data_IF_601290860569
#
_entry.id   IF_601290860569
#
_cell.length_a   1.000
_cell.length_b   1.000
_cell.length_c   1.000
_cell.angle_alpha   90.00
_cell.angle_beta   90.00
_cell.angle_gamma   90.00
#
_symmetry.space_group_name_H-M   'P 1'
#
loop_
_entity.id
_entity.type
_entity.pdbx_description
1 polymer ?
#
# COMPACT_ATOMS: atom_id res chain seq x y z
N UNK A 1 5.27 -6.41 3.15
CA UNK A 1 3.71 -6.58 3.82
C UNK A 1 4.38 -7.85 4.55
N UNK A 2 4.03 -8.31 5.57
CA UNK A 2 3.28 -9.35 6.80
C UNK A 2 1.83 -9.13 6.79
N UNK A 3 1.57 -10.35 5.98
CA UNK A 3 0.07 -10.24 6.03
C UNK A 3 -0.39 -11.36 5.93
N UNK A 4 -0.94 -12.02 7.16
CA UNK A 4 -2.01 -13.27 7.32
C UNK A 4 -2.58 -13.79 6.18
N UNK A 5 -1.74 -14.61 6.10
CA UNK A 5 -2.29 -16.06 4.80
C UNK A 5 -1.78 -15.58 3.57
N UNK A 6 -0.55 -15.43 3.42
CA UNK A 6 0.62 -14.64 2.30
C UNK A 6 1.15 -15.91 1.94
N UNK A 7 0.79 -15.98 0.66
CA UNK A 7 0.97 -17.33 0.11
C UNK A 7 2.41 -17.74 -0.25
N UNK A 8 3.42 -16.73 -0.11
CA UNK A 8 5.02 -17.16 -0.58
C UNK A 8 5.65 -17.93 -0.41
N UNK A 9 5.30 -19.06 0.49
CA UNK A 9 5.69 -20.28 0.83
C UNK A 9 4.81 -21.39 0.39
N UNK A 10 3.70 -21.47 -0.94
CA UNK A 10 3.08 -22.08 -1.78
C UNK A 10 3.36 -21.56 -2.94
N UNK A 11 4.45 -20.75 -3.75
CA UNK A 11 4.37 -20.35 -5.16
C UNK A 11 4.49 -21.95 -5.68
N UNK A 12 5.44 -22.46 -5.11
CA UNK A 12 6.09 -23.43 -6.03
C UNK A 12 5.43 -24.72 -6.13
N UNK A 13 4.31 -25.04 -5.04
CA UNK A 13 3.61 -26.31 -5.11
C UNK A 13 2.28 -25.45 -5.95
N UNK A 14 1.93 -24.16 -6.01
CA UNK A 14 1.07 -23.97 -6.76
C UNK A 14 0.79 -23.84 -8.18
N UNK A 15 2.45 -23.53 -8.59
CA UNK A 15 2.62 -23.69 -9.96
C UNK A 15 2.76 -24.81 -10.04
N UNK A 16 3.61 -26.26 -9.62
CA UNK A 16 3.39 -27.66 -9.93
C UNK A 16 2.18 -28.21 -9.96
N UNK A 17 1.36 -27.74 -9.19
CA UNK A 17 -0.50 -28.31 -9.50
C UNK A 17 -1.20 -27.57 -10.84
N UNK A 18 -0.59 -26.23 -11.16
CA UNK A 18 -0.85 -25.06 -12.13
C UNK A 18 -0.52 -26.33 -13.89
N UNK A 19 0.86 -27.14 -13.72
CA UNK A 19 1.61 -27.72 -14.52
C UNK A 19 1.01 -28.74 -14.62
N UNK A 20 0.40 -29.32 -13.43
CA UNK A 20 0.00 -31.06 -13.60
C UNK A 20 -1.52 -31.28 -14.24
N UNK A 21 -2.31 -29.65 -14.20
CA UNK A 21 -3.51 -29.60 -14.51
C UNK A 21 -4.05 -28.85 -16.16
N UNK A 22 -2.95 -28.07 -16.51
CA UNK A 22 -2.53 -27.65 -17.67
C UNK A 22 -1.92 -28.15 -18.61
N UNK A 23 -2.08 -27.77 -20.04
CA UNK A 23 -1.51 -28.34 -20.66
C UNK A 23 -0.71 -27.32 -21.49
N UNK A 24 -0.40 -25.58 -20.88
CA UNK A 24 0.67 -25.29 -20.68
C UNK A 24 0.26 -23.92 -22.23
N UNK A 25 -0.85 -24.10 -22.95
CA UNK A 25 -1.61 -23.26 -24.12
C UNK A 25 -2.28 -22.10 -23.63
N UNK A 26 -2.36 -21.86 -22.02
CA UNK A 26 -2.99 -20.98 -21.21
C UNK A 26 -2.05 -19.75 -21.22
N UNK A 27 -3.25 -18.50 -21.09
CA UNK A 27 -2.92 -17.45 -21.70
C UNK A 27 -2.70 -16.45 -20.51
N UNK A 28 -4.09 -16.66 -19.43
CA UNK A 28 -4.84 -15.87 -18.71
C UNK A 28 -4.26 -16.64 -17.32
N UNK A 29 -4.19 -16.00 -15.99
CA UNK A 29 -4.10 -16.19 -15.25
C UNK A 29 -5.65 -15.33 -13.71
N UNK A 30 -6.30 -15.97 -13.69
CA UNK A 30 -7.71 -15.49 -12.89
C UNK A 30 -7.36 -15.98 -11.15
N UNK A 31 -6.57 -14.37 -10.47
CA UNK A 31 -6.56 -14.91 -8.60
C UNK A 31 -8.23 -14.47 -7.92
N UNK A 32 -8.97 -14.82 -7.63
CA UNK A 32 -10.17 -14.40 -7.22
C UNK A 32 -10.07 -13.72 -5.81
N UNK A 33 -9.46 -14.56 -5.36
CA UNK A 33 -8.80 -13.55 -3.63
C UNK A 33 -7.78 -13.92 -3.40
N UNK A 34 -7.35 -12.54 -4.45
CA UNK A 34 -5.64 -12.20 -4.33
C UNK A 34 -5.21 -11.53 -3.46
N UNK A 35 -5.67 -11.17 -2.56
CA UNK A 35 -5.24 -10.23 -1.30
C UNK A 35 -3.79 -9.33 -1.30
N UNK A 36 -2.84 -9.49 -1.29
CA UNK A 36 -2.19 -8.50 -1.83
C UNK A 36 -1.47 -9.12 -2.76
N UNK A 37 -1.59 -9.91 -3.79
CA UNK A 37 -1.39 -10.14 -4.95
C UNK A 37 -0.25 -10.88 -5.25
N UNK A 38 0.38 -11.40 -3.98
CA UNK A 38 1.84 -12.33 -4.01
C UNK A 38 1.47 -13.84 -5.00
N UNK A 39 0.35 -14.53 -5.21
CA UNK A 39 0.59 -15.09 -6.29
C UNK A 39 0.25 -14.35 -7.51
N UNK A 40 -0.20 -13.54 -7.75
CA UNK A 40 -0.63 -12.49 -9.03
C UNK A 40 0.89 -12.14 -9.75
N UNK A 41 1.55 -11.64 -8.74
CA UNK A 41 3.13 -11.27 -9.20
C UNK A 41 3.74 -11.91 -9.35
N UNK A 42 4.01 -13.39 -9.00
CA UNK A 42 4.56 -14.31 -9.07
C UNK A 42 4.36 -14.82 -10.57
N UNK A 43 3.05 -15.21 -11.50
CA UNK A 43 2.33 -15.04 -12.66
C UNK A 43 2.20 -14.51 -13.84
N UNK A 44 2.77 -13.37 -12.82
CA UNK A 44 2.66 -11.96 -13.89
C UNK A 44 3.65 -11.85 -15.05
N UNK A 45 5.14 -12.49 -15.33
CA UNK A 45 5.96 -12.58 -16.31
C UNK A 45 5.30 -13.87 -17.23
N UNK A 46 4.60 -14.77 -16.61
CA UNK A 46 3.84 -15.96 -17.51
C UNK A 46 2.45 -15.82 -18.28
N UNK A 47 1.62 -14.95 -17.26
CA UNK A 47 -0.14 -14.79 -17.89
C UNK A 47 -0.20 -13.55 -17.94
N UNK A 48 -1.49 -13.27 -18.65
CA UNK A 48 -1.61 -12.16 -18.70
C UNK A 48 -2.39 -12.46 -16.78
N UNK A 49 -2.91 -11.30 -15.96
CA UNK A 49 -3.61 -11.53 -14.81
C UNK A 49 -4.36 -10.83 -14.50
N UNK A 50 -5.33 -11.71 -14.19
CA UNK A 50 -7.05 -11.21 -13.68
C UNK A 50 -7.02 -11.13 -12.45
N UNK A 51 -6.88 -9.89 -11.59
CA UNK A 51 -6.96 -9.74 -10.25
C UNK A 51 -8.36 -9.50 -9.68
N UNK A 52 -8.81 -10.14 -8.28
CA UNK A 52 -9.82 -9.86 -7.86
C UNK A 52 -9.73 -9.64 -6.17
N UNK A 53 -10.20 -8.67 -5.70
CA UNK A 53 -10.41 -8.99 -4.26
C UNK A 53 -11.32 -7.96 -3.63
N UNK A 54 -11.62 -8.15 -2.47
CA UNK A 54 -13.08 -7.15 -1.77
C UNK A 54 -12.40 -5.68 -1.30
N UNK A 55 -11.12 -6.33 -0.97
CA UNK A 55 -10.69 -4.92 -0.09
C UNK A 55 -9.87 -4.12 -0.57
N UNK A 56 -10.11 -2.66 -0.04
CA UNK A 56 -9.92 -1.66 -0.92
C UNK A 56 -8.14 -1.65 -0.85
N UNK A 57 -7.56 -1.85 0.25
CA UNK A 57 -6.54 -2.07 0.28
C UNK A 57 -5.66 -3.07 -0.67
N UNK A 58 -6.15 -4.29 -0.78
CA UNK A 58 -5.71 -5.30 -1.59
C UNK A 58 -5.62 -4.55 -2.88
N UNK A 59 -6.54 -3.71 -3.49
CA UNK A 59 -6.81 -3.32 -4.73
C UNK A 59 -6.01 -2.07 -4.77
N UNK A 60 -5.51 -1.27 -4.15
CA UNK A 60 -4.34 -0.25 -4.00
C UNK A 60 -2.90 -1.07 -4.22
N UNK A 61 -2.47 -2.48 -3.60
CA UNK A 61 -1.30 -2.29 -3.35
C UNK A 61 -1.57 -3.62 -5.11
N UNK A 62 -2.43 -4.14 -5.34
CA UNK A 62 -2.20 -4.56 -6.84
C UNK A 62 -2.26 -4.06 -7.93
N UNK A 63 -2.69 -2.35 -8.07
CA UNK A 63 -2.53 -1.26 -9.19
C UNK A 63 -1.47 -0.97 -9.05
N UNK A 64 -0.71 -0.91 -7.84
CA UNK A 64 0.78 -0.49 -7.67
C UNK A 64 1.83 -1.50 -8.03
N UNK A 65 1.23 -2.78 -8.17
CA UNK A 65 2.60 -4.20 -8.19
C UNK A 65 1.93 -4.98 -9.22
N UNK A 66 1.00 -5.38 -9.40
CA UNK A 66 0.07 -6.24 -10.50
C UNK A 66 0.03 -5.90 -11.58
N UNK A 67 -0.36 -4.25 -12.10
CA UNK A 67 -0.85 -3.99 -13.06
C UNK A 67 0.16 -3.29 -13.35
N UNK A 68 0.86 -2.13 -12.36
CA UNK A 68 2.53 -1.26 -12.87
C UNK A 68 3.53 -1.97 -13.26
N UNK A 69 3.54 -2.15 -14.34
CA UNK A 69 5.09 -2.75 -14.95
C UNK A 69 6.53 -2.08 -14.80
N UNK A 70 6.65 -0.51 -14.20
CA UNK A 70 7.61 0.11 -14.30
C UNK A 70 7.29 1.17 -13.19
N UNK A 71 8.51 1.74 -12.85
CA UNK A 71 8.44 2.86 -11.31
C UNK A 71 7.92 3.70 -12.17
N UNK A 72 7.16 4.44 -12.15
CA UNK A 72 6.41 5.76 -11.99
C UNK A 72 7.43 7.12 -12.17
N UNK A 73 7.16 7.89 -13.29
CA UNK A 73 8.22 8.62 -13.12
C UNK A 73 8.03 10.23 -12.31
N UNK A 74 6.75 10.26 -11.90
CA UNK A 74 5.89 12.11 -11.42
C UNK A 74 6.80 13.77 -11.54
N UNK A 75 6.31 13.31 -13.26
CA UNK A 75 6.62 14.19 -13.97
C UNK A 75 6.22 15.58 -13.70
N UNK A 76 5.09 15.72 -13.25
CA UNK A 76 4.04 17.15 -12.79
C UNK A 76 4.60 17.12 -11.60
N UNK A 77 5.28 16.43 -10.46
CA UNK A 77 5.70 17.00 -9.41
C UNK A 77 7.20 17.37 -9.70
N UNK A 78 8.13 16.93 -10.74
CA UNK A 78 9.34 17.46 -10.60
C UNK A 78 9.22 18.60 -11.67
N UNK A 79 8.35 18.96 -12.29
CA UNK A 79 8.07 20.14 -12.82
C UNK A 79 7.93 21.44 -11.58
N UNK A 80 7.25 21.07 -10.49
CA UNK A 80 7.49 21.83 -9.22
C UNK A 80 8.15 21.44 -8.49
N UNK A 81 9.62 21.26 -8.89
CA UNK A 81 10.56 20.72 -8.21
C UNK A 81 10.56 19.84 -6.94
N UNK A 82 9.97 19.09 -6.85
CA UNK A 82 9.50 17.39 -6.00
C UNK A 82 10.20 16.34 -6.86
N UNK A 83 11.67 16.56 -6.86
CA UNK A 83 12.39 15.55 -7.88
C UNK A 83 12.08 13.80 -6.83
N UNK A 84 11.90 13.39 -5.84
CA UNK A 84 11.52 12.37 -5.03
C UNK A 84 10.43 12.44 -4.16
N UNK A 85 9.12 12.33 -4.46
CA UNK A 85 8.07 12.17 -3.93
C UNK A 85 8.07 11.19 -2.25
N UNK A 86 8.76 10.50 -2.52
CA UNK A 86 9.49 9.63 -1.40
C UNK A 86 9.83 10.67 -0.24
N UNK A 87 11.09 11.09 -0.37
CA UNK A 87 11.88 11.86 0.19
C UNK A 87 11.25 13.20 0.64
N UNK A 88 10.48 13.65 -0.47
CA UNK A 88 9.51 15.18 0.40
C UNK A 88 8.44 14.50 1.83
N UNK A 89 8.00 13.52 0.86
CA UNK A 89 6.87 13.10 1.75
C UNK A 89 7.69 12.61 3.54
N UNK A 90 8.74 12.13 3.74
CA UNK A 90 9.81 11.80 4.80
C UNK A 90 9.92 12.89 5.77
N UNK A 91 10.56 13.87 4.52
CA UNK A 91 11.59 14.85 5.32
C UNK A 91 10.38 16.06 5.94
N UNK A 92 9.33 16.51 4.89
CA UNK A 92 8.91 17.14 5.35
C UNK A 92 8.14 17.92 6.57
N UNK A 93 8.57 18.87 7.09
CA UNK A 93 8.58 19.29 8.30
C UNK A 93 6.62 19.55 8.63
N UNK A 94 6.10 18.74 9.58
CA UNK A 94 4.59 19.31 9.67
C UNK A 94 4.34 20.25 10.51
N UNK A 95 3.91 21.25 9.65
CA UNK A 95 3.71 22.83 10.42
C UNK A 95 2.94 22.46 11.89
N UNK A 96 3.15 22.56 12.91
CA UNK A 96 2.55 22.60 13.85
C UNK A 96 2.03 21.35 14.08
N UNK A 97 3.05 20.52 14.91
CA UNK A 97 2.85 18.53 15.59
C UNK A 97 2.25 19.06 16.57
N UNK A 98 1.78 20.29 17.72
CA UNK A 98 0.92 20.33 18.41
C UNK A 98 -0.62 19.81 18.15
N UNK A 99 -1.00 20.53 16.88
CA UNK A 99 -2.05 20.67 16.46
C UNK A 99 -2.61 19.35 15.83
N UNK A 100 -3.56 18.71 15.97
CA UNK A 100 -4.23 17.38 15.33
C UNK A 100 -5.78 18.34 14.20
N UNK A 101 -5.60 18.78 13.50
CA UNK A 101 -6.44 18.97 12.34
C UNK A 101 -7.38 18.23 12.31
N UNK A 102 -8.37 18.58 12.54
CA UNK A 102 -9.99 17.41 12.04
C UNK A 102 -9.83 16.00 11.19
N UNK A 103 -8.59 16.32 9.86
CA UNK A 103 -8.81 15.51 9.01
C UNK A 103 -7.42 14.35 8.88
N UNK A 104 -6.87 14.71 10.43
CA UNK A 104 -6.53 13.52 10.55
C UNK A 104 -6.94 12.34 11.77
N UNK A 105 -7.82 12.04 10.16
CA UNK A 105 -8.09 10.93 10.96
C UNK A 105 -7.26 9.69 11.84
N UNK A 106 -6.34 9.07 11.13
CA UNK A 106 -5.10 7.95 11.71
C UNK A 106 -4.65 8.36 13.30
N UNK A 107 -4.39 9.27 13.31
CA UNK A 107 -4.32 10.29 14.52
C UNK A 107 -5.27 10.51 15.66
N UNK A 108 -6.41 10.44 15.71
CA UNK A 108 -7.22 10.73 16.13
C UNK A 108 -8.43 9.10 16.64
N UNK A 109 -7.86 8.20 15.52
CA UNK A 109 -8.38 7.01 16.00
C UNK A 109 -7.60 5.91 16.45
N UNK A 110 -5.99 6.17 16.26
CA UNK A 110 -5.24 4.85 16.31
C UNK A 110 -4.08 5.51 17.44
N UNK A 111 -4.24 6.64 17.53
CA UNK A 111 -3.05 6.86 18.40
C UNK A 111 -3.60 7.35 20.09
N UNK A 112 -2.83 7.62 20.59
CA UNK A 112 -3.26 8.21 22.38
C UNK A 112 -3.74 9.33 22.10
N UNK A 113 -4.73 9.95 22.84
CA UNK A 113 -5.03 11.28 22.57
C UNK A 113 -6.46 11.31 23.38
N UNK A 114 -6.76 12.42 23.94
CA UNK A 114 -7.92 12.71 25.05
C UNK A 114 -8.94 11.92 24.95
N UNK A 115 -9.29 11.67 23.77
CA UNK A 115 -10.95 10.83 23.14
C UNK A 115 -10.09 9.40 22.55
N UNK A 116 -8.75 8.74 22.73
CA UNK A 116 -8.22 7.53 22.13
C UNK A 116 -7.15 7.05 22.78
N UNK A 117 -8.09 5.81 23.51
CA UNK A 117 -6.76 5.09 24.11
C UNK A 117 -6.17 4.17 23.58
N UNK A 118 -6.07 4.10 22.05
CA UNK A 118 -5.38 3.06 21.81
C UNK A 118 -4.09 3.61 21.15
N UNK A 119 -3.10 2.75 21.28
CA UNK A 119 -1.90 2.34 21.13
C UNK A 119 -1.01 1.30 20.10
N UNK A 120 -2.11 1.65 18.59
CA UNK A 120 -1.86 1.02 17.33
C UNK A 120 -0.39 2.05 17.05
N UNK A 121 -0.12 3.29 17.23
CA UNK A 121 0.60 4.23 16.51
C UNK A 121 1.35 4.95 17.42
N UNK A 122 2.35 5.16 17.36
CA UNK A 122 2.81 6.63 18.45
C UNK A 122 2.17 7.58 17.73
N UNK A 123 1.71 8.93 18.59
CA UNK A 123 1.28 10.24 18.05
C UNK A 123 2.11 10.59 16.75
N UNK A 124 3.16 10.51 17.41
CA UNK A 124 4.32 10.99 15.91
C UNK A 124 4.08 10.09 14.52
N UNK A 125 4.05 8.82 14.66
CA UNK A 125 3.73 8.06 13.48
C UNK A 125 2.41 8.57 12.89
N UNK A 126 1.41 8.50 13.66
CA UNK A 126 0.29 8.99 13.58
C UNK A 126 0.22 9.89 12.59
N UNK A 127 0.37 11.32 12.98
CA UNK A 127 0.27 12.34 12.65
C UNK A 127 1.41 12.47 11.07
N UNK A 128 2.66 11.28 10.88
CA UNK A 128 3.08 11.28 9.57
C UNK A 128 2.05 10.75 8.94
N UNK A 129 1.78 9.54 9.03
CA UNK A 129 1.03 8.45 8.00
C UNK A 129 -0.26 9.43 7.71
N UNK A 130 -1.36 10.47 8.88
CA UNK A 130 -2.30 11.51 8.22
C UNK A 130 -1.54 12.36 7.22
N UNK A 131 -0.44 12.63 7.44
CA UNK A 131 0.41 13.93 6.49
C UNK A 131 0.49 13.43 5.49
N UNK A 132 1.23 12.39 4.94
CA UNK A 132 1.36 11.35 3.82
C UNK A 132 0.08 11.15 3.03
N UNK A 133 -0.67 10.47 3.77
CA UNK A 133 -2.02 10.15 3.30
C UNK A 133 -2.57 11.76 2.40
N UNK A 134 -2.56 12.74 2.87
CA UNK A 134 -3.54 13.81 2.94
C UNK A 134 -2.43 14.28 2.08
N UNK A 135 -1.32 14.65 2.04
CA UNK A 135 -0.58 15.00 0.47
C UNK A 135 -1.05 14.29 -0.49
N UNK A 136 -0.86 13.02 -0.49
CA UNK A 136 -1.39 12.17 -1.88
C UNK A 136 -2.47 12.52 -2.22
N UNK A 137 -3.30 12.33 -1.26
CA UNK A 137 -4.95 12.91 -1.98
C UNK A 137 -4.93 14.09 -2.63
N UNK A 138 -3.76 15.18 -2.14
CA UNK A 138 -4.33 16.60 -2.58
C UNK A 138 -3.26 16.34 -3.77
N UNK A 139 -2.05 15.96 -4.02
CA UNK A 139 -2.06 15.89 -5.39
C UNK A 139 -2.89 15.15 -6.25
N UNK A 140 -3.48 14.07 -5.65
CA UNK A 140 -4.50 13.14 -6.76
C UNK A 140 -5.65 14.35 -7.42
N UNK A 141 -6.26 15.26 -6.43
CA UNK A 141 -7.37 16.43 -6.39
C UNK A 141 -6.57 17.20 -7.18
N UNK A 142 -5.46 17.66 -7.33
CA UNK A 142 -4.78 18.82 -7.91
C UNK A 142 -4.45 18.26 -9.25
N UNK A 143 -4.67 17.05 -9.66
CA UNK A 143 -4.24 16.57 -11.12
C UNK A 143 -2.77 16.43 -11.34
N UNK A 144 -1.91 16.17 -10.21
CA UNK A 144 -0.21 16.32 -10.45
C UNK A 144 0.26 14.96 -10.43
N UNK A 145 -0.96 13.68 -10.04
CA UNK A 145 -0.82 12.50 -9.94
C UNK A 145 -1.76 12.22 -11.38
N UNK A 146 -0.86 11.16 -11.99
CA UNK A 146 -1.93 10.13 -12.92
C UNK A 146 -2.66 8.81 -11.80
N UNK A 147 -3.16 7.49 -12.18
CA UNK A 147 -3.90 6.63 -11.58
C UNK A 147 -2.65 5.75 -10.87
N UNK A 148 -1.83 5.52 -11.63
CA UNK A 148 -0.25 4.52 -11.47
C UNK A 148 0.11 4.86 -10.53
N UNK A 149 0.41 6.48 -10.02
CA UNK A 149 1.83 7.47 -9.08
C UNK A 149 0.89 7.42 -8.34
N UNK A 150 -0.28 7.28 -7.99
CA UNK A 150 -0.80 7.74 -7.03
C UNK A 150 -1.21 6.53 -6.01
N UNK A 151 -1.66 5.20 -6.98
CA UNK A 151 -1.52 4.12 -6.09
C UNK A 151 -0.21 3.72 -5.72
N UNK A 152 0.83 3.50 -6.16
CA UNK A 152 2.55 3.45 -6.11
C UNK A 152 2.51 3.57 -4.99
N UNK A 153 2.57 5.71 -4.83
CA UNK A 153 2.36 5.58 -3.86
C UNK A 153 1.73 5.45 -1.98
N UNK A 154 0.32 5.22 -2.36
CA UNK A 154 -0.25 4.77 -1.65
C UNK A 154 0.06 3.23 -1.07
N UNK A 155 0.22 2.38 -1.97
CA UNK A 155 0.85 0.72 -1.36
C UNK A 155 2.11 1.63 -0.99
N UNK A 156 2.83 2.09 -1.18
CA UNK A 156 4.23 2.11 -0.38
C UNK A 156 3.84 2.88 0.95
N UNK A 157 3.10 3.66 0.74
CA UNK A 157 2.30 4.23 2.58
C UNK A 157 1.49 3.03 3.43
N UNK A 158 0.99 2.11 2.93
CA UNK A 158 0.20 1.07 3.34
C UNK A 158 1.20 0.11 4.14
N UNK A 159 2.32 -0.48 2.99
CA UNK A 159 3.22 -1.22 3.46
C UNK A 159 3.85 -0.72 4.39
N UNK A 160 4.19 0.64 4.33
CA UNK A 160 5.21 1.24 5.74
C UNK A 160 4.47 1.03 6.51
N UNK A 161 3.40 1.47 7.37
CA UNK A 161 2.25 1.24 8.82
C UNK A 161 2.94 0.24 9.28
N UNK A 162 2.54 -1.32 8.95
CA UNK A 162 3.36 -1.72 9.73
C UNK A 162 4.55 -2.07 10.49
N UNK A 163 5.52 -0.87 9.93
CA UNK A 163 7.07 -1.52 10.59
C UNK A 163 6.86 -0.31 10.99
N UNK A 164 5.99 1.06 11.55
CA UNK A 164 6.24 1.98 12.41
C UNK A 164 4.77 1.72 13.60
N UNK A 165 4.49 0.76 13.79
CA UNK A 165 3.38 0.56 14.41
C UNK A 165 3.19 -0.63 15.82
N UNK A 166 3.04 -0.60 16.80
CA UNK A 166 3.26 -1.33 17.78
C UNK A 166 2.43 -2.78 17.83
N UNK A 167 2.08 -3.59 16.74
CA UNK A 167 1.67 -4.87 16.81
C UNK A 167 2.05 -5.17 16.37
N UNK A 168 2.07 -6.88 16.48
CA UNK A 168 3.00 -8.09 16.50
C UNK A 168 3.06 -8.10 14.92
N UNK A 169 2.35 -7.82 14.01
CA UNK A 169 2.53 -8.13 12.85
C UNK A 169 1.20 -8.80 12.38
N UNK A 170 0.19 -9.31 13.41
CA UNK A 170 -0.69 -9.91 13.34
C UNK A 170 -2.26 -8.49 13.48
N UNK A 171 -2.87 -8.53 12.59
CA UNK A 171 -3.49 -7.62 13.17
C UNK A 171 -4.52 -7.67 14.61
N UNK A 172 -4.33 -7.10 15.56
CA UNK A 172 -5.46 -7.50 16.51
C UNK A 172 -4.89 -7.50 17.95
N UNK A 173 -3.47 -7.96 17.59
CA UNK A 173 -2.66 -8.35 19.10
C UNK A 173 -1.89 -6.90 19.31
N UNK A 174 -1.84 -6.63 20.38
CA UNK A 174 -0.63 -5.55 21.17
C UNK A 174 0.52 -5.77 21.41
N UNK A 175 1.55 -5.89 21.50
CA UNK A 175 2.86 -5.59 22.01
C UNK A 175 2.63 -5.26 23.33
#
# INVERSE_FOLDING_TARGET
MRFIGGKTLLLDHIKRVLQENTDGTERVFCDIFSGTGTVARYFKPDYEIISNDLLHFSYAIQKATVENNSVPQFKKLKELGILDPFSFLEETKISNPEAVPEQFFITQNYSPNEHCSRMYLSPQNAKRIDFIRNTIESWKTAGLLNENEYYYLLAGLIEGVPFVSNITGTYGDRK
#
